data_IF_498473002245
#
_entry.id   IF_498473002245
#
_cell.length_a   1.000
_cell.length_b   1.000
_cell.length_c   1.000
_cell.angle_alpha   90.00
_cell.angle_beta   90.00
_cell.angle_gamma   90.00
#
_symmetry.space_group_name_H-M   'P 1'
#
loop_
_entity.id
_entity.type
_entity.pdbx_description
1 polymer ?
#
# COMPACT_ATOMS: atom_id res chain seq x y z
N UNK A 1 -2.44 13.63 -8.92
CA UNK A 1 -2.91 12.35 -8.25
C UNK A 1 -4.28 12.14 -8.40
N UNK A 2 -4.60 11.14 -8.95
CA UNK A 2 -5.81 10.15 -8.86
C UNK A 2 -6.05 9.39 -7.84
N UNK A 3 -7.19 9.86 -6.96
CA UNK A 3 -7.18 8.81 -6.45
C UNK A 3 -8.29 8.78 -5.63
N UNK A 4 -9.40 6.95 -5.32
CA UNK A 4 -10.53 7.03 -3.65
C UNK A 4 -10.13 6.95 -3.21
N UNK A 5 -10.93 6.91 -1.91
CA UNK A 5 -10.76 5.83 -0.81
C UNK A 5 -12.15 6.00 -0.88
N UNK A 6 -12.75 3.91 -0.86
CA UNK A 6 -14.35 3.72 -0.27
C UNK A 6 -14.35 3.40 1.12
N UNK A 7 -15.14 3.50 1.75
CA UNK A 7 -15.82 2.76 2.86
C UNK A 7 -17.02 1.91 2.55
N UNK A 8 -16.95 0.76 3.24
CA UNK A 8 -18.32 -0.14 3.20
C UNK A 8 -18.60 0.34 4.44
N UNK A 9 -19.48 0.60 4.92
CA UNK A 9 -20.53 0.78 6.13
C UNK A 9 -21.86 -0.46 6.47
N UNK A 10 -21.35 -1.21 7.22
CA UNK A 10 -22.75 -2.19 7.82
C UNK A 10 -23.30 -1.05 8.83
N UNK A 11 -24.78 -0.69 8.07
CA UNK A 11 -25.48 0.06 8.81
C UNK A 11 -26.40 -0.63 9.97
N UNK A 12 -26.47 -2.15 10.21
CA UNK A 12 -26.86 -2.75 10.67
C UNK A 12 -25.53 -3.36 12.16
N UNK A 13 -24.57 -3.09 11.98
CA UNK A 13 -23.88 -3.03 13.61
C UNK A 13 -23.20 -1.27 13.53
N UNK A 14 -23.61 -0.81 12.41
CA UNK A 14 -23.51 0.97 12.70
C UNK A 14 -21.76 0.90 12.85
N UNK A 15 -20.83 0.19 11.54
CA UNK A 15 -19.58 0.17 11.83
C UNK A 15 -19.37 0.15 10.62
N UNK A 16 -17.70 0.77 9.96
CA UNK A 16 -16.94 0.47 8.96
C UNK A 16 -16.73 -1.07 8.99
N UNK A 17 -16.82 -2.07 7.78
CA UNK A 17 -16.59 -3.58 7.62
C UNK A 17 -15.16 -3.18 6.72
N UNK A 18 -14.89 -2.45 5.97
CA UNK A 18 -13.76 -2.35 4.50
C UNK A 18 -13.32 -1.10 4.12
N UNK A 19 -12.23 -1.04 4.16
CA UNK A 19 -11.58 0.38 3.51
C UNK A 19 -10.84 -0.05 2.30
N UNK A 20 -11.26 0.14 0.72
CA UNK A 20 -10.28 -0.08 -0.28
C UNK A 20 -9.78 1.47 -0.77
N UNK A 21 -8.85 1.15 -1.33
CA UNK A 21 -7.61 2.40 -1.43
C UNK A 21 -7.40 1.63 -3.20
N UNK A 22 -7.70 3.17 -4.05
CA UNK A 22 -7.13 3.34 -5.53
C UNK A 22 -6.53 3.95 -5.34
N UNK A 23 -5.35 3.77 -6.21
CA UNK A 23 -4.32 5.60 -6.40
C UNK A 23 -3.08 4.78 -7.36
N UNK A 24 -2.98 5.96 -8.39
CA UNK A 24 -1.76 5.70 -9.32
C UNK A 24 -0.48 6.33 -8.28
N UNK A 25 -0.22 5.86 -7.86
CA UNK A 25 1.00 6.39 -7.29
C UNK A 25 2.17 6.20 -8.28
N UNK A 26 2.44 5.47 -9.71
CA UNK A 26 3.09 5.30 -10.56
C UNK A 26 3.57 6.44 -11.37
N UNK A 27 2.34 6.81 -11.46
CA UNK A 27 2.55 8.09 -12.85
C UNK A 27 3.00 9.49 -11.95
N UNK A 28 2.93 9.92 -10.74
CA UNK A 28 3.65 11.15 -10.07
C UNK A 28 5.12 10.57 -9.70
N UNK A 29 5.52 9.19 -8.92
CA UNK A 29 6.78 8.63 -8.71
C UNK A 29 7.32 8.79 -9.53
N UNK A 30 7.23 8.42 -10.98
CA UNK A 30 7.80 8.53 -12.40
C UNK A 30 8.22 9.70 -12.61
N UNK A 31 6.91 10.92 -12.33
CA UNK A 31 7.52 12.31 -13.32
C UNK A 31 8.67 12.86 -12.27
N UNK A 32 8.29 12.40 -11.02
CA UNK A 32 9.34 13.14 -9.93
C UNK A 32 10.90 12.22 -9.91
N UNK A 33 10.87 11.06 -10.13
CA UNK A 33 12.41 10.51 -10.00
C UNK A 33 12.91 10.26 -11.81
N UNK A 34 11.85 10.58 -12.78
CA UNK A 34 12.23 10.59 -14.47
C UNK A 34 12.53 9.30 -14.51
N UNK A 35 12.46 8.33 -13.72
CA UNK A 35 13.02 6.82 -14.38
C UNK A 35 12.04 5.64 -13.29
N UNK A 36 12.38 4.79 -13.76
CA UNK A 36 11.55 3.24 -12.93
C UNK A 36 12.89 2.55 -12.14
N UNK A 37 13.67 2.90 -12.26
CA UNK A 37 14.72 1.99 -11.34
C UNK A 37 14.57 2.95 -10.02
N UNK A 38 14.45 3.86 -10.14
CA UNK A 38 14.96 4.61 -8.90
C UNK A 38 13.34 4.82 -8.07
N UNK A 39 12.24 4.40 -8.71
CA UNK A 39 11.18 4.05 -8.31
C UNK A 39 10.84 2.53 -7.33
N UNK A 40 11.82 1.80 -8.40
CA UNK A 40 12.01 0.49 -8.08
C UNK A 40 12.48 0.37 -6.15
N UNK A 41 13.87 1.09 -6.53
CA UNK A 41 14.40 1.64 -5.22
C UNK A 41 13.90 2.09 -4.32
N UNK A 42 13.27 3.27 -4.60
CA UNK A 42 12.45 3.81 -3.29
C UNK A 42 10.88 3.07 -2.17
N UNK A 43 10.45 2.43 -3.27
CA UNK A 43 9.60 1.15 -2.86
C UNK A 43 10.20 0.00 -2.61
N UNK A 44 11.70 -0.25 -2.19
CA UNK A 44 11.85 -1.69 -2.36
C UNK A 44 11.52 -2.06 -0.71
N UNK A 45 11.74 -1.43 0.41
CA UNK A 45 11.14 -1.31 1.63
C UNK A 45 10.01 -0.21 1.85
N UNK A 46 9.50 0.04 1.03
CA UNK A 46 8.19 1.03 1.38
C UNK A 46 7.12 -0.27 1.87
N UNK A 47 7.00 0.78 3.22
CA UNK A 47 5.48 -0.09 3.62
C UNK A 47 4.28 0.09 2.99
N UNK A 48 4.10 1.13 2.09
CA UNK A 48 3.30 0.95 0.95
C UNK A 48 3.41 0.57 -0.31
N UNK A 49 2.60 -0.20 -1.07
CA UNK A 49 3.19 -0.47 -2.87
C UNK A 49 2.76 0.84 -3.58
N UNK A 50 3.18 0.43 -4.93
CA UNK A 50 2.25 1.39 -5.67
C UNK A 50 1.36 1.24 -6.38
N UNK A 51 0.62 0.83 -5.87
CA UNK A 51 -0.68 0.19 -6.19
C UNK A 51 -1.39 0.46 -4.20
N UNK A 52 -0.77 1.32 -3.58
CA UNK A 52 -1.27 1.57 -2.42
C UNK A 52 -1.80 0.96 -1.10
N UNK A 53 -1.37 -0.11 -1.84
CA UNK A 53 -1.22 -1.63 -0.52
C UNK A 53 -0.93 -1.88 0.51
N UNK A 54 -0.63 -1.67 1.79
CA UNK A 54 -0.03 -1.88 2.89
C UNK A 54 0.96 -3.33 2.82
N UNK A 55 1.95 -3.61 2.61
CA UNK A 55 2.61 -4.43 2.97
C UNK A 55 3.67 -4.34 4.20
N UNK A 56 3.44 -4.46 4.98
CA UNK A 56 4.30 -4.82 6.28
C UNK A 56 4.88 -6.10 5.85
N UNK A 57 6.22 -6.13 6.88
CA UNK A 57 7.23 -6.58 6.52
C UNK A 57 7.13 -7.89 7.57
N UNK A 58 6.70 -8.87 6.93
CA UNK A 58 6.69 -10.31 7.53
C UNK A 58 8.25 -10.27 8.67
N UNK A 59 7.26 -10.04 10.34
CA UNK A 59 7.78 -10.75 11.22
C UNK A 59 8.34 -11.91 11.02
N UNK A 60 9.90 -12.53 10.54
CA UNK A 60 10.18 -14.00 10.13
C UNK A 60 10.19 -14.43 11.84
N UNK A 61 9.14 -14.81 12.61
CA UNK A 61 9.23 -15.84 13.68
C UNK A 61 9.72 -16.97 13.07
N UNK A 62 11.05 -17.31 12.79
CA UNK A 62 11.88 -18.42 12.68
C UNK A 62 12.03 -18.59 14.52
N UNK A 63 10.87 -19.42 14.65
CA UNK A 63 10.98 -20.50 16.08
C UNK A 63 11.93 -21.44 16.03
N UNK A 64 13.18 -20.62 16.01
CA UNK A 64 14.08 -21.81 16.32
C UNK A 64 14.17 -22.75 17.46
N UNK A 65 13.72 -23.81 17.68
CA UNK A 65 13.24 -24.56 18.64
C UNK A 65 13.96 -25.97 18.32
N UNK A 66 15.61 -25.53 18.73
CA UNK A 66 16.23 -26.73 19.25
C UNK A 66 16.29 -27.12 20.19
#
# INVERSE_FOLDING_TARGET
>A
MLGSIRFEWDAINGQVTSVSIESDMLTPMLHLLGNLEDVSRVFADALLSLDFQWRPKANNLSGNNQ
#
